data_IF_080195090109
#
_entry.id   IF_080195090109
#
_cell.length_a   1.000
_cell.length_b   1.000
_cell.length_c   1.000
_cell.angle_alpha   90.00
_cell.angle_beta   90.00
_cell.angle_gamma   90.00
#
_symmetry.space_group_name_H-M   'P 1'
#
loop_
_entity.id
_entity.type
_entity.pdbx_description
1 polymer ?
#
# COMPACT_ATOMS: atom_id res chain seq x y z
N UNK A 1 -14.69 17.11 22.52
CA UNK A 1 -13.66 16.79 22.68
C UNK A 1 -13.29 16.91 20.77
N UNK A 2 -12.78 17.83 20.51
CA UNK A 2 -12.46 17.75 18.90
C UNK A 2 -11.57 16.53 18.62
N UNK A 3 -11.98 16.10 18.37
CA UNK A 3 -11.06 15.06 17.67
C UNK A 3 -9.66 15.42 17.28
N UNK A 4 -8.77 14.70 17.62
CA UNK A 4 -7.15 15.21 16.64
C UNK A 4 -7.03 14.53 15.40
N UNK A 5 -6.90 15.65 14.41
CA UNK A 5 -7.12 14.98 12.93
C UNK A 5 -5.64 14.95 12.90
N UNK A 6 -5.03 13.40 13.13
CA UNK A 6 -3.63 12.77 12.82
C UNK A 6 -3.86 11.58 12.38
N UNK A 7 -2.30 11.07 11.96
CA UNK A 7 -2.84 9.80 10.97
C UNK A 7 -2.39 9.19 11.96
N UNK A 8 -3.35 7.85 11.81
CA UNK A 8 -3.42 6.69 12.77
C UNK A 8 -1.66 5.97 12.74
N UNK A 9 -1.07 5.68 11.92
CA UNK A 9 -0.29 5.47 11.34
C UNK A 9 0.56 6.33 10.49
N UNK A 10 1.65 6.48 10.50
CA UNK A 10 2.97 7.24 9.56
C UNK A 10 4.30 6.92 9.86
N UNK A 11 5.12 6.19 8.68
CA UNK A 11 6.67 5.81 8.74
C UNK A 11 6.94 6.00 7.46
N UNK A 12 8.34 5.73 7.10
CA UNK A 12 9.12 6.10 6.29
C UNK A 12 10.18 4.96 6.54
N UNK A 13 10.60 4.53 4.60
CA UNK A 13 11.65 3.47 4.49
C UNK A 13 12.70 4.02 4.11
N UNK A 14 12.66 5.64 3.68
CA UNK A 14 13.56 6.26 2.54
C UNK A 14 15.13 5.89 3.74
N UNK A 15 16.28 5.51 2.83
CA UNK A 15 17.77 5.23 3.24
C UNK A 15 17.87 4.40 4.00
N UNK A 16 16.73 3.53 3.88
CA UNK A 16 17.29 2.23 4.97
C UNK A 16 17.64 1.28 3.72
N UNK A 17 18.91 1.11 4.17
CA UNK A 17 20.00 0.16 4.18
C UNK A 17 19.66 -1.63 2.73
N UNK A 18 19.76 -1.32 2.29
CA UNK A 18 19.35 -2.72 1.79
C UNK A 18 17.97 -3.30 1.57
N UNK A 19 17.46 -4.17 1.46
CA UNK A 19 15.65 -4.96 1.90
C UNK A 19 14.91 -4.32 3.14
N UNK A 20 15.93 -3.97 3.46
CA UNK A 20 15.42 -3.84 5.17
C UNK A 20 13.93 -2.83 4.67
N UNK A 21 13.87 -1.97 4.18
CA UNK A 21 12.89 -1.00 3.72
C UNK A 21 11.63 -1.71 3.06
N UNK A 22 11.95 -2.60 2.23
CA UNK A 22 10.61 -3.71 1.63
C UNK A 22 10.61 -4.38 2.69
N UNK A 23 11.47 -5.48 3.33
CA UNK A 23 10.44 -5.92 4.19
C UNK A 23 9.77 -5.31 5.21
N UNK A 24 10.29 -4.15 5.98
CA UNK A 24 9.48 -3.39 6.37
C UNK A 24 7.96 -2.83 6.26
N UNK A 25 8.18 -2.53 4.62
CA UNK A 25 7.13 -1.84 4.03
C UNK A 25 5.79 -3.08 4.24
N UNK A 26 6.34 -4.32 3.35
CA UNK A 26 5.65 -5.17 3.33
C UNK A 26 5.15 -6.04 4.81
N UNK A 27 5.60 -5.78 5.66
CA UNK A 27 5.42 -6.23 7.26
C UNK A 27 4.18 -5.31 8.00
N UNK A 28 4.62 -4.31 7.67
CA UNK A 28 4.01 -3.30 8.81
C UNK A 28 2.97 -2.65 7.97
N UNK A 29 2.91 -2.46 6.55
CA UNK A 29 1.66 -2.15 5.66
C UNK A 29 0.83 -2.28 4.60
N UNK A 30 1.93 -3.42 3.36
CA UNK A 30 1.07 -3.85 2.65
C UNK A 30 0.12 -4.74 2.50
N UNK A 31 -0.04 -5.75 3.74
CA UNK A 31 -1.32 -6.43 3.84
C UNK A 31 -1.68 -6.20 4.43
N UNK A 32 -1.82 -4.90 5.91
CA UNK A 32 -2.54 -4.55 6.50
C UNK A 32 -3.73 -3.57 6.06
N UNK A 33 -3.11 -2.35 5.62
CA UNK A 33 -3.43 -1.38 4.79
C UNK A 33 -3.82 -1.26 3.44
N UNK A 34 -3.23 -1.83 2.27
CA UNK A 34 -3.29 -1.48 0.93
C UNK A 34 -3.45 -2.96 0.44
N UNK A 35 -3.43 -3.94 1.31
CA UNK A 35 -4.00 -5.43 0.69
C UNK A 35 -3.45 -5.96 -0.42
N UNK A 36 -1.92 -5.26 -0.75
CA UNK A 36 -1.27 -5.69 -1.77
C UNK A 36 0.10 -5.89 -1.17
N UNK A 37 0.78 -6.78 -1.74
CA UNK A 37 2.35 -7.35 -1.48
C UNK A 37 3.24 -6.59 -2.35
N UNK A 38 3.74 -6.04 -2.01
CA UNK A 38 5.07 -5.45 -3.11
C UNK A 38 5.89 -6.68 -3.67
N UNK A 39 6.44 -7.25 -5.01
CA UNK A 39 7.27 -7.80 -5.20
C UNK A 39 8.20 -7.46 -5.16
N UNK A 40 9.41 -8.01 -4.78
CA UNK A 40 11.07 -7.86 -4.45
C UNK A 40 11.36 -6.91 -5.83
N UNK A 41 11.55 -5.50 -4.92
CA UNK A 41 12.51 -4.71 -6.61
C UNK A 41 13.54 -5.64 -7.07
N UNK A 42 14.33 -4.89 -8.14
CA UNK A 42 15.70 -5.48 -8.77
C UNK A 42 16.49 -4.66 -7.94
N UNK A 43 16.11 -3.25 -7.51
CA UNK A 43 17.01 -2.58 -6.55
C UNK A 43 17.39 -2.33 -5.44
N UNK A 44 18.34 -2.25 -4.80
CA UNK A 44 19.16 -2.80 -3.41
C UNK A 44 17.80 -1.57 -2.74
N UNK A 45 17.20 -0.90 -2.80
CA UNK A 45 16.88 0.03 -2.02
C UNK A 45 15.17 -0.06 -2.83
N UNK A 46 13.86 0.44 -1.15
CA UNK A 46 13.06 0.47 -1.54
C UNK A 46 12.46 2.10 -0.70
N UNK A 47 12.80 3.23 -1.05
CA UNK A 47 12.20 4.18 -0.39
C UNK A 47 11.02 4.60 -0.83
N UNK A 48 10.17 4.06 0.59
CA UNK A 48 8.44 4.47 0.24
C UNK A 48 8.17 5.43 1.31
N UNK A 49 7.36 6.09 1.22
CA UNK A 49 6.55 7.21 2.39
C UNK A 49 4.99 6.81 2.33
N UNK A 50 4.21 6.45 3.71
CA UNK A 50 2.94 6.05 4.03
C UNK A 50 2.28 7.24 5.64
N UNK A 51 0.93 7.10 4.87
CA UNK A 51 0.13 7.25 6.12
C UNK A 51 -1.03 6.89 6.45
N UNK A 52 -1.78 6.53 7.23
CA UNK A 52 -3.49 6.32 7.40
C UNK A 52 -3.49 6.91 8.39
N UNK A 53 -5.23 6.75 7.94
CA UNK A 53 -6.11 8.24 8.48
C UNK A 53 -7.34 6.81 8.85
N UNK A 54 -7.65 7.03 10.08
CA UNK A 54 -8.86 6.16 10.39
C UNK A 54 -10.71 7.60 9.98
N UNK A 55 -11.37 6.99 9.58
CA UNK A 55 -12.45 8.38 9.14
C UNK A 55 -13.75 7.63 9.49
N UNK A 56 -13.46 6.60 10.65
CA UNK A 56 -14.57 5.75 11.24
C UNK A 56 -15.56 4.73 10.17
N UNK A 57 -16.09 4.79 9.22
CA UNK A 57 -16.48 3.55 8.65
C UNK A 57 -15.65 3.60 6.92
N UNK A 58 -14.59 4.26 7.40
CA UNK A 58 -13.38 4.43 6.11
C UNK A 58 -12.16 4.69 6.72
N UNK A 59 -11.15 3.85 6.12
CA UNK A 59 -9.82 4.11 6.05
C UNK A 59 -8.95 4.88 4.91
N UNK A 60 -8.26 5.92 5.11
CA UNK A 60 -7.57 6.60 3.78
C UNK A 60 -5.52 5.84 4.11
N UNK A 61 -5.58 5.64 2.84
CA UNK A 61 -4.19 5.57 3.27
C UNK A 61 -3.34 6.71 1.83
N UNK A 62 -2.18 6.89 2.33
CA UNK A 62 -1.29 7.70 1.68
C UNK A 62 -0.33 7.12 1.16
N UNK A 63 0.44 6.81 -0.05
CA UNK A 63 1.12 5.94 0.04
C UNK A 63 2.04 6.80 -1.61
N UNK A 64 3.67 7.15 -1.18
CA UNK A 64 4.62 7.00 -2.62
C UNK A 64 5.66 5.69 -1.86
N UNK A 65 5.39 5.36 -2.94
CA UNK A 65 6.27 3.99 -3.04
C UNK A 65 6.97 4.46 -4.85
N UNK A 66 8.03 3.20 -4.83
CA UNK A 66 8.91 3.40 -5.96
C UNK A 66 7.98 2.29 -6.86
N UNK A 67 8.27 2.72 -8.23
CA UNK A 67 7.20 1.57 -8.93
C UNK A 67 7.41 0.38 -8.52
N UNK A 68 6.62 -0.69 -8.65
CA UNK A 68 6.95 -1.86 -8.21
C UNK A 68 5.43 -3.04 -9.12
N UNK A 69 6.18 -4.34 -9.18
CA UNK A 69 5.09 -5.04 -9.04
C UNK A 69 4.19 -5.09 -8.28
N UNK A 70 2.71 -5.43 -7.44
CA UNK A 70 2.20 -5.54 -6.27
C UNK A 70 1.12 -6.83 -6.49
N UNK A 71 1.26 -8.23 -6.08
CA UNK A 71 0.04 -9.13 -5.76
C UNK A 71 -0.63 -8.91 -4.84
N UNK A 72 -2.57 -8.97 -4.89
CA UNK A 72 -3.50 -8.89 -3.85
C UNK A 72 -3.38 -10.23 -3.86
N UNK A 73 -3.18 -11.25 -2.60
CA UNK A 73 -3.47 -12.43 -2.57
C UNK A 73 -4.39 -13.29 -1.50
N UNK A 74 -4.98 -14.13 -1.31
CA UNK A 74 -5.82 -14.47 -0.41
C UNK A 74 -5.33 -14.22 0.49
N UNK A 75 -4.67 -14.48 1.25
CA UNK A 75 -4.38 -14.47 2.44
C UNK A 75 -4.64 -12.50 2.99
N UNK A 76 -4.21 -11.37 2.10
CA UNK A 76 -4.25 -9.97 1.86
C UNK A 76 -6.12 -9.69 1.88
N UNK A 77 -6.67 -10.49 1.27
CA UNK A 77 -8.15 -10.46 1.69
C UNK A 77 -8.84 -10.80 2.72
N UNK A 78 -8.24 -12.15 3.54
CA UNK A 78 -8.54 -12.17 4.84
C UNK A 78 -8.95 -11.77 5.95
N UNK A 79 -8.07 -10.14 6.09
CA UNK A 79 -7.98 -9.14 7.29
C UNK A 79 -8.78 -8.13 6.61
N UNK A 80 -9.42 -8.38 5.76
CA UNK A 80 -10.83 -7.52 5.27
C UNK A 80 -11.99 -7.93 5.18
N UNK A 81 -12.88 -6.65 5.71
CA UNK A 81 -14.42 -7.18 5.48
C UNK A 81 -14.71 -7.44 3.80
N UNK A 82 -15.70 -8.64 3.83
CA UNK A 82 -15.84 -9.29 2.66
C UNK A 82 -16.63 -8.16 1.75
N UNK A 83 -17.21 -6.98 2.18
CA UNK A 83 -17.86 -5.94 1.49
C UNK A 83 -17.39 -4.47 1.78
N UNK A 84 -16.21 -4.56 1.52
CA UNK A 84 -15.38 -3.19 1.47
C UNK A 84 -14.83 -3.17 0.15
N UNK A 85 -14.56 -1.82 -0.11
CA UNK A 85 -14.40 -1.30 -1.62
C UNK A 85 -12.94 -1.02 -1.68
N UNK A 86 -12.30 -1.09 -2.30
CA UNK A 86 -11.01 -0.66 -2.45
C UNK A 86 -11.10 0.49 -3.85
N UNK A 87 -10.61 2.52 -3.25
CA UNK A 87 -10.66 2.60 -4.32
C UNK A 87 -8.94 3.46 -4.10
N UNK A 88 -8.43 3.33 -5.26
CA UNK A 88 -6.86 3.81 -5.65
C UNK A 88 -6.95 4.51 -6.26
N UNK A 89 -6.44 5.74 -5.81
CA UNK A 89 -5.64 6.81 -6.99
C UNK A 89 -4.57 7.09 -7.35
N UNK A 90 -3.58 6.82 -8.48
CA UNK A 90 -2.98 7.35 -8.71
C UNK A 90 -2.51 8.32 -9.97
N UNK A 91 -1.34 9.41 -8.93
CA UNK A 91 -1.04 10.42 -10.18
C UNK A 91 0.18 10.45 -10.68
N UNK A 92 0.37 8.92 -10.98
CA UNK A 92 1.42 8.38 -11.80
C UNK A 92 0.97 7.15 -12.81
N UNK A 93 1.23 6.93 -14.12
CA UNK A 93 0.73 5.78 -14.42
C UNK A 93 0.52 4.31 -13.60
N UNK A 94 -0.35 3.73 -14.08
CA UNK A 94 -0.72 2.16 -13.18
C UNK A 94 -0.96 1.23 -13.87
N UNK A 95 -1.17 0.37 -13.63
CA UNK A 95 -1.29 -1.46 -14.15
C UNK A 95 -2.28 -2.40 -13.33
N UNK A 96 -2.98 -2.67 -13.71
CA UNK A 96 -3.85 -3.67 -12.98
C UNK A 96 -4.40 -5.01 -14.00
N UNK A 97 -4.02 -6.12 -13.22
CA UNK A 97 -4.34 -7.32 -13.73
C UNK A 97 -5.17 -7.98 -13.17
N UNK A 98 -6.46 -8.53 -13.33
CA UNK A 98 -7.63 -8.92 -12.52
C UNK A 98 -8.41 -10.03 -13.37
N UNK A 99 -8.78 -10.90 -13.02
CA UNK A 99 -9.95 -12.29 -14.18
C UNK A 99 -9.68 -12.10 -15.75
N UNK A 100 -8.21 -12.28 -15.68
CA UNK A 100 -7.85 -12.42 -16.98
C UNK A 100 -7.95 -10.93 -17.98
N UNK A 101 -7.91 -9.76 -17.34
CA UNK A 101 -8.58 -8.62 -17.88
C UNK A 101 -7.25 -7.89 -17.20
N UNK A 102 -6.70 -6.89 -18.56
CA UNK A 102 -5.78 -5.65 -18.01
C UNK A 102 -6.43 -4.61 -18.18
N UNK A 103 -5.90 -3.55 -17.21
CA UNK A 103 -6.41 -1.84 -17.31
C UNK A 103 -4.90 -1.36 -16.75
N UNK A 104 -4.76 -0.44 -17.98
CA UNK A 104 -3.32 0.66 -17.71
C UNK A 104 -3.34 1.92 -17.68
N UNK A 105 -3.49 3.12 -16.97
CA UNK A 105 -2.99 4.23 -17.47
C UNK A 105 -1.88 4.46 -18.14
N UNK A 106 -2.15 5.14 -19.25
CA UNK A 106 -1.27 5.67 -20.52
C UNK A 106 -0.20 6.96 -20.05
#
# INVERSE_FOLDING_TARGET
>A
MAAEWGPTIQGSTRGMPGWSGHDLFCDAIAEVYVGVLPRRPERPSFDADFATYDLGDASLGMIDTPAVWADRTRSSIRHVPDDALFINHSTTPWGLQQGGREWATG
#
